data_IF_958061744699
#
_entry.id   IF_958061744699
#
_cell.length_a   1.000
_cell.length_b   1.000
_cell.length_c   1.000
_cell.angle_alpha   90.00
_cell.angle_beta   90.00
_cell.angle_gamma   90.00
#
_symmetry.space_group_name_H-M   'P 1'
#
loop_
_entity.id
_entity.type
_entity.pdbx_description
1 polymer ?
#
# COMPACT_ATOMS: atom_id res chain seq x y z
N UNK A 1 -6.13 -27.33 1.29
CA UNK A 1 -6.29 -26.37 1.61
C UNK A 1 -5.96 -25.57 2.34
N UNK A 2 -5.36 -25.69 2.62
CA UNK A 2 -5.12 -24.74 3.41
C UNK A 2 -6.68 -24.01 2.88
N UNK A 3 -7.04 -23.71 2.80
CA UNK A 3 -7.83 -22.81 2.52
C UNK A 3 -7.55 -21.47 3.55
N UNK A 4 -7.47 -21.65 4.54
CA UNK A 4 -7.51 -20.01 4.72
C UNK A 4 -6.29 -19.43 5.14
N UNK A 5 -5.37 -19.78 4.57
CA UNK A 5 -3.95 -19.44 4.96
C UNK A 5 -3.97 -17.75 3.61
N UNK A 6 -4.34 -16.54 4.35
CA UNK A 6 -4.20 -15.96 3.78
C UNK A 6 -3.03 -14.89 3.35
N UNK A 7 -2.89 -14.45 2.55
CA UNK A 7 -1.34 -13.39 2.05
C UNK A 7 -0.95 -12.36 2.56
N UNK A 8 0.09 -11.98 2.69
CA UNK A 8 0.73 -10.89 2.93
C UNK A 8 0.96 -10.05 2.26
N UNK A 9 0.59 -9.13 1.65
CA UNK A 9 0.34 -8.24 0.40
C UNK A 9 1.63 -7.20 0.07
N UNK A 10 2.41 -6.96 -0.56
CA UNK A 10 2.89 -6.10 -0.84
C UNK A 10 2.98 -5.67 -1.96
N UNK A 11 2.61 -4.45 -1.48
CA UNK A 11 2.52 -3.85 -2.91
C UNK A 11 3.55 -2.30 -3.01
N UNK A 12 4.83 -2.46 -4.26
CA UNK A 12 5.54 -1.71 -4.23
C UNK A 12 5.40 -0.80 -6.13
N UNK A 13 5.46 0.18 -5.91
CA UNK A 13 4.40 1.40 -7.01
C UNK A 13 6.12 2.40 -6.89
N UNK A 14 6.49 2.80 -8.75
CA UNK A 14 7.06 4.08 -8.68
C UNK A 14 6.57 4.22 -10.16
N UNK A 15 6.40 5.70 -9.88
CA UNK A 15 6.05 6.63 -11.04
C UNK A 15 6.76 7.05 -11.59
N UNK A 16 6.81 7.69 -12.66
CA UNK A 16 8.18 8.98 -13.39
C UNK A 16 8.60 9.78 -12.63
N UNK A 17 8.10 9.86 -11.67
CA UNK A 17 8.15 11.55 -11.54
C UNK A 17 8.92 10.72 -10.30
N UNK A 18 9.20 9.58 -9.52
CA UNK A 18 9.93 9.00 -8.13
C UNK A 18 11.30 8.97 -9.01
N UNK A 19 11.45 8.55 -10.49
CA UNK A 19 12.98 8.26 -10.68
C UNK A 19 13.74 9.62 -10.10
N UNK A 20 13.46 10.53 -9.67
CA UNK A 20 14.59 11.74 -9.79
C UNK A 20 14.30 11.56 -8.05
N UNK A 21 13.78 10.97 -7.21
CA UNK A 21 13.94 10.40 -6.27
C UNK A 21 14.68 9.98 -5.70
N UNK A 22 16.02 9.04 -6.86
CA UNK A 22 16.94 8.11 -6.25
C UNK A 22 16.32 6.85 -5.81
N UNK A 23 17.34 6.16 -5.52
CA UNK A 23 16.96 4.69 -5.49
C UNK A 23 16.11 3.99 -4.41
N UNK A 24 16.14 5.20 -3.36
CA UNK A 24 15.50 4.80 -2.22
C UNK A 24 13.56 4.39 -2.52
N UNK A 25 13.29 4.61 -4.05
CA UNK A 25 11.79 4.81 -4.45
C UNK A 25 12.20 3.34 -4.89
N UNK A 26 12.98 3.01 -5.69
CA UNK A 26 13.26 1.79 -6.40
C UNK A 26 12.40 0.66 -6.41
N UNK A 27 12.11 -0.29 -7.08
CA UNK A 27 11.33 -1.17 -7.19
C UNK A 27 12.21 -1.95 -6.29
N UNK A 28 13.11 -1.91 -6.40
CA UNK A 28 14.10 -3.63 -5.51
C UNK A 28 13.95 -3.04 -4.43
N UNK A 29 14.23 -1.40 -3.88
CA UNK A 29 14.40 -1.09 -2.55
C UNK A 29 12.90 -1.08 -1.70
N UNK A 30 12.25 -0.73 -2.53
CA UNK A 30 10.66 -1.15 -1.71
C UNK A 30 10.20 -2.72 -1.36
N UNK A 31 10.90 -3.39 -2.60
CA UNK A 31 10.88 -4.91 -2.27
C UNK A 31 11.69 -5.22 -0.91
N UNK A 32 12.79 -4.73 -1.09
CA UNK A 32 13.63 -5.79 0.29
C UNK A 32 13.06 -4.70 1.10
N UNK A 33 12.38 -3.34 1.93
CA UNK A 33 11.83 -3.17 3.06
C UNK A 33 10.82 -3.54 3.41
N UNK A 34 9.87 -4.07 1.92
CA UNK A 34 8.89 -4.69 2.67
C UNK A 34 9.11 -5.72 3.33
N UNK A 35 10.12 -6.74 2.38
CA UNK A 35 9.99 -7.77 2.98
C UNK A 35 10.80 -8.21 4.31
N UNK A 36 11.89 -7.22 4.68
CA UNK A 36 12.63 -7.03 5.76
C UNK A 36 11.51 -6.97 6.80
N UNK A 37 10.59 -5.85 6.93
CA UNK A 37 9.48 -5.65 7.38
C UNK A 37 8.67 -6.64 7.63
N UNK A 38 7.86 -7.46 6.89
CA UNK A 38 7.02 -8.57 7.25
C UNK A 38 7.68 -9.83 8.01
N UNK A 39 9.03 -9.74 7.18
CA UNK A 39 10.00 -10.74 8.43
C UNK A 39 9.68 -10.53 9.81
N UNK A 40 10.23 -9.39 10.01
CA UNK A 40 10.78 -8.81 11.14
C UNK A 40 9.05 -8.88 12.19
N UNK A 41 7.88 -9.26 11.57
CA UNK A 41 6.58 -9.06 12.02
C UNK A 41 6.29 -10.54 12.34
N UNK A 42 6.63 -11.42 11.41
CA UNK A 42 6.54 -12.83 11.36
C UNK A 42 5.36 -13.16 10.75
N UNK A 43 5.09 -11.61 9.59
CA UNK A 43 4.21 -12.05 8.58
C UNK A 43 4.67 -13.43 7.53
N UNK A 44 3.59 -14.18 7.02
CA UNK A 44 4.01 -15.21 5.77
C UNK A 44 3.25 -14.70 4.77
N UNK A 45 3.30 -15.69 3.81
CA UNK A 45 2.76 -15.67 2.52
C UNK A 45 2.84 -14.64 2.00
N UNK A 46 4.41 -14.19 1.98
CA UNK A 46 4.36 -12.64 1.32
C UNK A 46 3.77 -12.91 -0.27
N UNK A 47 3.63 -11.72 -1.08
CA UNK A 47 3.38 -12.08 -2.82
C UNK A 47 3.54 -10.14 -2.73
N UNK A 48 4.28 -10.76 -3.98
CA UNK A 48 4.44 -9.07 -4.07
C UNK A 48 3.74 -8.49 -5.50
N UNK A 49 3.14 -7.56 -5.36
CA UNK A 49 2.09 -6.67 -6.55
C UNK A 49 3.17 -5.36 -7.05
N UNK A 50 3.58 -5.24 -8.14
CA UNK A 50 4.39 -4.18 -8.32
C UNK A 50 3.76 -3.72 -9.90
N UNK A 51 3.86 -2.07 -9.62
CA UNK A 51 3.56 -1.35 -10.88
C UNK A 51 4.69 -0.25 -11.16
N UNK A 52 5.47 0.00 -11.98
CA UNK A 52 6.80 0.15 -12.24
C UNK A 52 6.26 0.90 -13.18
N UNK A 53 6.99 2.61 -13.59
CA UNK A 53 6.85 3.02 -14.55
C UNK A 53 5.43 3.80 -14.88
N UNK A 54 4.54 3.49 -13.47
CA UNK A 54 3.15 3.75 -14.47
C UNK A 54 2.66 5.76 -14.09
N UNK A 55 2.38 6.06 -14.79
CA UNK A 55 2.10 7.38 -14.44
C UNK A 55 0.94 7.94 -13.09
N UNK A 56 1.49 8.37 -12.58
CA UNK A 56 0.98 9.00 -11.44
C UNK A 56 -0.68 9.01 -11.19
N UNK A 57 -1.09 9.72 -12.30
CA UNK A 57 -2.14 10.52 -12.62
C UNK A 57 -2.80 9.53 -13.40
N UNK A 58 -2.83 8.10 -13.45
CA UNK A 58 -3.57 6.92 -14.33
C UNK A 58 -3.93 5.59 -12.95
N UNK A 59 -5.20 5.40 -13.55
CA UNK A 59 -5.50 3.84 -12.35
C UNK A 59 -5.16 2.65 -13.26
N UNK A 60 -4.55 3.60 -14.40
CA UNK A 60 -4.17 1.76 -14.69
C UNK A 60 -2.70 1.13 -13.85
N UNK A 61 -3.28 0.51 -13.35
CA UNK A 61 -1.90 -0.04 -12.51
C UNK A 61 -2.88 -1.77 -12.51
N UNK A 62 -2.11 -2.09 -13.28
CA UNK A 62 -2.50 -3.79 -13.01
C UNK A 62 -2.08 -4.85 -12.04
N UNK A 63 -0.86 -3.53 -11.58
CA UNK A 63 -0.74 -4.67 -9.89
C UNK A 63 -1.57 -4.06 -8.52
N UNK A 64 -2.16 -3.12 -8.83
CA UNK A 64 -2.62 -2.33 -7.54
C UNK A 64 -3.97 -3.65 -8.10
N UNK A 65 -4.74 -3.46 -9.39
CA UNK A 65 -5.85 -4.29 -9.90
C UNK A 65 -6.11 -5.51 -9.11
N UNK A 66 -4.51 -6.16 -9.16
CA UNK A 66 -4.87 -7.80 -8.90
C UNK A 66 -4.75 -7.88 -7.52
N UNK A 67 -3.92 -6.94 -6.87
CA UNK A 67 -4.16 -6.89 -5.91
C UNK A 67 -5.64 -6.79 -4.63
N UNK A 68 -6.36 -5.73 -5.15
CA UNK A 68 -7.02 -5.31 -4.81
C UNK A 68 -8.23 -6.55 -5.13
N UNK A 69 -8.23 -7.39 -6.06
CA UNK A 69 -8.71 -8.49 -6.61
C UNK A 69 -9.35 -9.42 -5.28
N UNK A 70 -7.44 -9.47 -4.74
CA UNK A 70 -7.09 -10.35 -3.92
C UNK A 70 -7.98 -9.88 -2.35
N UNK A 71 -7.77 -9.09 -2.08
CA UNK A 71 -9.08 -8.39 -1.47
C UNK A 71 -9.87 -8.56 -0.81
N UNK A 72 -10.54 -8.14 -2.11
CA UNK A 72 -11.97 -8.20 -2.82
C UNK A 72 -12.32 -9.91 -2.07
N UNK A 73 -11.46 -10.94 -2.68
CA UNK A 73 -11.74 -12.23 -2.43
C UNK A 73 -11.94 -12.78 -0.95
N UNK A 74 -11.38 -11.75 -0.19
CA UNK A 74 -10.87 -11.99 1.20
C UNK A 74 -10.01 -12.61 1.96
N UNK A 75 -9.04 -13.03 0.55
CA UNK A 75 -7.36 -13.43 0.50
C UNK A 75 -6.56 -12.82 1.42
N UNK A 76 -6.75 -12.02 1.56
CA UNK A 76 -5.37 -10.63 2.31
C UNK A 76 -5.77 -10.23 3.51
N UNK A 77 -4.61 -10.54 4.27
CA UNK A 77 -4.60 -10.32 5.54
C UNK A 77 -3.88 -9.46 6.00
N UNK A 78 -3.03 -8.92 5.73
CA UNK A 78 -1.82 -7.06 5.73
C UNK A 78 -1.62 -7.18 4.33
N UNK A 79 -1.93 -5.56 4.46
CA UNK A 79 -1.22 -4.62 3.30
C UNK A 79 0.05 -3.97 3.60
N UNK A 80 1.43 -4.26 2.78
CA UNK A 80 2.04 -3.71 3.73
C UNK A 80 2.64 -2.51 1.89
N UNK A 81 2.90 -1.38 2.64
CA UNK A 81 3.24 -0.54 1.73
C UNK A 81 4.56 0.50 2.28
N UNK A 82 5.64 0.90 1.56
CA UNK A 82 6.83 2.06 1.61
C UNK A 82 6.15 3.49 2.45
N UNK A 83 4.92 4.17 1.72
CA UNK A 83 4.50 5.00 2.38
C UNK A 83 2.71 5.21 1.79
N UNK A 84 2.24 6.26 1.90
CA UNK A 84 0.61 6.03 1.68
C UNK A 84 0.72 6.91 0.23
N UNK A 85 1.97 7.16 -0.86
CA UNK A 85 2.05 7.75 -1.90
C UNK A 85 1.45 6.79 -3.01
N UNK A 86 2.21 5.47 -2.02
CA UNK A 86 2.22 3.98 -3.05
C UNK A 86 0.16 3.50 -3.37
N UNK A 87 -0.30 3.88 -2.45
CA UNK A 87 -1.54 3.72 -2.77
C UNK A 87 -2.41 5.20 -3.68
N UNK A 88 -1.72 5.81 -3.76
CA UNK A 88 -2.29 7.26 -4.94
C UNK A 88 -2.08 8.73 -4.28
N UNK A 89 -2.38 9.54 -4.92
CA UNK A 89 -2.47 10.77 -4.61
C UNK A 89 -3.69 11.44 -4.29
N UNK A 90 -4.76 10.68 -4.74
CA UNK A 90 -6.55 11.28 -4.82
C UNK A 90 -6.95 11.25 -3.88
N UNK A 91 -6.72 12.27 -2.60
CA UNK A 91 -7.42 11.70 -1.23
C UNK A 91 -8.31 10.56 -1.47
N UNK A 92 -9.85 11.32 -2.00
CA UNK A 92 -10.94 10.81 -1.99
C UNK A 92 -11.06 9.07 -2.24
N UNK A 93 -10.03 8.74 -3.52
CA UNK A 93 -9.84 7.42 -3.72
C UNK A 93 -9.22 6.81 -2.80
N UNK A 94 -8.26 7.49 -2.08
CA UNK A 94 -7.25 6.61 -1.31
C UNK A 94 -8.41 6.66 -0.17
N UNK A 95 -9.14 7.65 0.04
CA UNK A 95 -9.81 7.18 1.74
C UNK A 95 -10.81 5.39 1.19
N UNK A 96 -11.60 5.50 -0.17
CA UNK A 96 -12.18 4.83 -0.42
C UNK A 96 -11.44 3.52 -0.50
N UNK A 97 -9.91 3.32 -0.86
CA UNK A 97 -9.41 2.00 -0.90
C UNK A 97 -9.38 1.46 0.66
N UNK A 98 -8.70 2.36 1.12
CA UNK A 98 -9.30 2.08 3.16
C UNK A 98 -10.42 1.83 3.26
N UNK A 99 -11.22 1.85 2.68
CA UNK A 99 -12.69 1.68 3.61
C UNK A 99 -12.67 0.01 2.87
N UNK A 100 -12.60 -0.23 2.00
CA UNK A 100 -12.94 -1.68 1.50
C UNK A 100 -11.29 -2.19 2.05
N UNK A 101 -10.22 -2.06 2.09
CA UNK A 101 -9.51 -2.69 3.20
C UNK A 101 -10.22 -3.34 4.62
N UNK A 102 -10.88 -1.58 5.35
CA UNK A 102 -11.13 -2.17 6.79
C UNK A 102 -12.54 -2.86 6.50
N UNK A 103 -13.39 -2.70 5.47
CA UNK A 103 -14.37 -4.25 5.67
C UNK A 103 -13.67 -4.72 5.08
N UNK A 104 -12.94 -5.94 4.50
CA UNK A 104 -12.61 -6.49 4.62
C UNK A 104 -11.36 -7.22 5.42
N UNK A 105 -11.12 -6.71 6.30
CA UNK A 105 -10.21 -7.00 7.24
C UNK A 105 -8.81 -7.17 7.16
N UNK A 106 -8.54 -6.55 6.22
CA UNK A 106 -6.93 -5.94 5.95
C UNK A 106 -6.32 -5.10 6.71
N UNK A 107 -5.00 -5.42 7.31
CA UNK A 107 -4.38 -4.90 8.07
C UNK A 107 -3.69 -3.86 7.06
N UNK A 108 -3.74 -2.55 7.14
CA UNK A 108 -2.80 -1.81 6.20
C UNK A 108 -1.64 -1.49 6.94
N UNK A 109 -0.67 -1.01 6.76
CA UNK A 109 0.91 -0.82 7.21
C UNK A 109 1.47 -0.40 6.27
N UNK A 110 1.91 1.69 6.27
CA UNK A 110 2.70 2.64 5.81
C UNK A 110 3.65 2.35 6.30
N UNK A 111 5.26 1.79 6.25
CA UNK A 111 6.18 1.76 6.65
C UNK A 111 6.38 3.39 7.57
N UNK A 112 6.82 3.89 6.31
CA UNK A 112 7.87 5.32 6.44
C UNK A 112 6.88 6.16 6.92
N UNK A 113 5.19 6.35 7.13
CA UNK A 113 4.52 7.33 7.18
C UNK A 113 3.74 6.50 8.60
N UNK A 114 4.53 5.80 8.98
CA UNK A 114 3.78 5.51 11.07
C UNK A 114 2.61 5.39 10.44
N UNK A 115 1.85 4.79 9.41
CA UNK A 115 0.72 4.21 9.88
C UNK A 115 -0.10 2.95 9.79
N UNK A 116 -0.32 2.38 10.69
CA UNK A 116 -0.50 1.24 10.81
C UNK A 116 -2.20 1.25 11.42
N UNK A 117 -3.48 0.48 10.46
CA UNK A 117 -4.60 -0.03 10.87
C UNK A 117 -4.84 -0.63 12.23
N UNK A 118 -3.94 -1.29 12.58
CA UNK A 118 -4.71 -2.24 13.81
C UNK A 118 -4.43 -1.24 15.42
N UNK A 119 -3.70 -0.44 15.15
CA UNK A 119 -3.40 0.74 15.98
C UNK A 119 -4.68 1.56 16.81
N UNK A 120 -6.17 1.69 15.48
CA UNK A 120 -7.23 1.96 16.15
C UNK A 120 -7.50 2.83 15.30
N UNK A 121 -8.77 3.41 15.44
CA UNK A 121 -9.44 4.20 14.64
C UNK A 121 -9.01 5.65 14.85
N UNK A 122 -8.12 5.96 16.32
CA UNK A 122 -7.69 7.34 16.47
C UNK A 122 -6.67 7.46 15.58
N UNK A 123 -5.94 6.52 15.34
CA UNK A 123 -4.90 6.75 14.92
C UNK A 123 -4.31 7.53 13.34
N UNK A 124 -5.64 7.66 12.45
CA UNK A 124 -5.74 8.01 11.65
C UNK A 124 -5.67 9.69 10.86
N UNK A 125 -4.57 10.46 11.80
CA UNK A 125 -4.31 11.78 11.82
C UNK A 125 -2.89 11.76 11.15
N UNK A 126 -1.90 10.88 11.56
CA UNK A 126 -1.36 10.98 10.56
C UNK A 126 -1.74 11.07 8.93
N UNK A 127 -2.36 9.89 8.95
CA UNK A 127 -2.51 9.97 7.73
C UNK A 127 -3.27 10.56 6.95
N UNK A 128 -4.61 11.57 7.37
CA UNK A 128 -4.92 12.28 7.17
C UNK A 128 -3.68 13.57 6.69
N UNK A 129 -3.30 14.03 7.36
CA UNK A 129 -2.25 15.06 6.93
C UNK A 129 -1.71 14.72 6.20
N UNK A 130 -0.99 14.19 5.63
CA UNK A 130 -0.18 13.13 4.40
C UNK A 130 -1.30 13.51 3.46
N UNK A 131 -2.69 12.99 3.64
CA UNK A 131 -3.03 13.00 2.23
C UNK A 131 -3.98 14.77 1.72
N UNK A 132 -4.01 15.39 2.72
CA UNK A 132 -4.68 16.57 2.95
C UNK A 132 -3.01 17.32 2.23
N UNK A 133 -1.83 17.29 2.29
CA UNK A 133 -0.79 17.78 1.73
C UNK A 133 -0.58 17.25 0.41
N UNK A 134 -0.91 16.45 -0.36
CA UNK A 134 -0.51 15.55 -1.58
C UNK A 134 -1.88 16.18 -1.92
N UNK A 135 -3.21 16.32 -1.45
CA UNK A 135 -4.44 16.71 -2.21
C UNK A 135 -4.18 18.14 -2.84
N UNK A 136 -3.12 19.10 -1.58
CA UNK A 136 -3.38 20.17 -2.25
C UNK A 136 -2.20 20.37 -3.08
N UNK A 137 -1.47 19.60 -3.02
CA UNK A 137 -0.65 19.42 -4.16
C UNK A 137 -0.79 18.96 -5.99
N UNK A 138 -1.61 18.84 -5.81
CA UNK A 138 -2.92 18.03 -7.12
C UNK A 138 -3.66 19.07 -7.72
N UNK A 139 -3.86 19.68 -6.70
CA UNK A 139 -5.02 20.78 -7.13
C UNK A 139 -4.27 22.52 -7.68
#
# INVERSE_FOLDING_TARGET
MRRNEKITALYERVIRDDDQQGESNSISNQKKLLEEYADHQGFSNTVHFTDDGISGTCFDRPGFLAMMKEVEAGNVEYLCIKDMSRLGRDYLKVGQIMEILRQRGVRLIAINDGVDSARGDDDFTPFRNIMNEYYARCV
#
